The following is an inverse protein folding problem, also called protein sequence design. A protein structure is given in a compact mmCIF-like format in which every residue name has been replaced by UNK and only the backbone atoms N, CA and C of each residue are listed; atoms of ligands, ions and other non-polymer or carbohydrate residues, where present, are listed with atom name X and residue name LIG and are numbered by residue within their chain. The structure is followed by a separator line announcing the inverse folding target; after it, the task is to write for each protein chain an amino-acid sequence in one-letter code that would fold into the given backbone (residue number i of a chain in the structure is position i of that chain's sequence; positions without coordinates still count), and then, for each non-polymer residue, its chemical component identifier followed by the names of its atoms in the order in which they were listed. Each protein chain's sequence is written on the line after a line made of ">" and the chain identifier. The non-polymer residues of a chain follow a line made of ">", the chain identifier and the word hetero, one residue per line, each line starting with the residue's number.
data_IF_861177252298
#
_entry.id   IF_861177252298
#
_cell.length_a   1.000
_cell.length_b   1.000
_cell.length_c   1.000
_cell.angle_alpha   90.00
_cell.angle_beta   90.00
_cell.angle_gamma   90.00
#
_symmetry.space_group_name_H-M   'P 1'
#
loop_
_entity.id
_entity.type
_entity.pdbx_description
1 polymer ?
#
# COMPACT_ATOMS: atom_id res chain seq x y z
N UNK A 1 21.15 -4.77 8.22
CA UNK A 1 21.73 -3.99 8.85
C UNK A 1 20.46 -4.58 10.40
N UNK A 2 21.15 -4.97 11.17
CA UNK A 2 20.42 -4.79 12.34
C UNK A 2 20.98 -4.18 13.83
N UNK A 3 19.63 -3.56 13.94
CA UNK A 3 18.99 -2.55 14.83
C UNK A 3 19.95 -1.21 15.29
N UNK A 4 19.59 -0.42 14.15
CA UNK A 4 20.05 0.78 14.16
C UNK A 4 19.25 1.47 12.45
N UNK A 5 19.38 3.22 13.29
CA UNK A 5 18.69 3.96 12.09
C UNK A 5 19.14 4.21 11.03
N UNK A 6 18.96 4.44 9.71
CA UNK A 6 19.43 4.72 8.32
C UNK A 6 18.80 4.76 7.71
N UNK A 7 19.92 5.89 6.58
CA UNK A 7 19.68 6.68 5.26
C UNK A 7 20.68 6.48 4.25
N UNK A 8 19.53 5.58 3.32
CA UNK A 8 20.47 5.38 2.13
C UNK A 8 19.87 5.80 0.76
N UNK A 9 20.87 5.76 -0.07
CA UNK A 9 20.86 6.08 -1.31
C UNK A 9 21.68 4.95 -2.52
N UNK A 10 20.77 5.03 -3.67
CA UNK A 10 21.38 4.45 -4.77
C UNK A 10 21.55 2.46 -4.28
N UNK A 11 20.90 2.05 -3.24
CA UNK A 11 20.95 0.82 -2.79
C UNK A 11 20.24 -0.04 -2.88
N UNK A 12 20.87 -1.81 -2.74
CA UNK A 12 20.06 -2.64 -2.58
C UNK A 12 20.78 -3.49 -1.62
N UNK A 13 19.33 -3.62 -0.32
CA UNK A 13 19.39 -4.00 0.52
C UNK A 13 18.53 -5.18 1.71
N UNK A 14 18.93 -5.95 2.37
CA UNK A 14 18.10 -6.33 3.40
C UNK A 14 18.38 -6.42 4.45
N UNK A 15 17.30 -5.58 5.28
CA UNK A 15 16.88 -5.04 6.39
C UNK A 15 15.81 -5.33 7.34
N UNK A 16 16.16 -6.12 9.06
CA UNK A 16 15.57 -6.67 9.96
C UNK A 16 15.74 -5.39 10.58
N UNK A 17 14.56 -5.40 11.45
CA UNK A 17 14.28 -4.54 13.13
C UNK A 17 15.32 -3.39 13.04
N UNK A 18 14.51 -2.50 11.43
CA UNK A 18 16.00 -1.06 11.43
C UNK A 18 14.52 -0.20 10.78
N UNK A 19 14.60 1.31 11.89
CA UNK A 19 14.15 2.30 11.09
C UNK A 19 15.10 2.76 9.79
N UNK A 20 14.76 3.11 8.96
CA UNK A 20 15.19 3.74 7.41
C UNK A 20 14.50 4.61 6.43
N UNK A 21 15.29 5.37 6.16
CA UNK A 21 14.88 6.40 4.73
C UNK A 21 15.75 5.80 3.75
N UNK A 22 15.33 5.86 2.37
CA UNK A 22 15.81 5.04 1.21
C UNK A 22 15.19 6.27 -0.04
N UNK A 23 16.36 6.59 -0.68
CA UNK A 23 16.13 7.04 -1.95
C UNK A 23 16.63 5.97 -3.00
N UNK A 24 16.00 6.11 -4.02
CA UNK A 24 16.28 5.16 -5.63
C UNK A 24 17.11 3.80 -4.71
N UNK A 25 16.41 2.79 -4.50
CA UNK A 25 16.87 1.61 -4.05
C UNK A 25 15.58 0.76 -3.90
N UNK A 26 16.52 -0.82 -4.08
CA UNK A 26 15.84 -1.91 -4.34
C UNK A 26 15.99 -3.00 -2.69
N UNK A 27 14.80 -3.15 -1.97
CA UNK A 27 15.39 -3.88 -0.98
C UNK A 27 14.30 -4.64 -0.32
N UNK A 28 14.43 -5.64 0.53
CA UNK A 28 13.51 -6.08 1.02
C UNK A 28 13.59 -5.82 2.85
N UNK A 29 12.57 -5.75 3.60
CA UNK A 29 12.64 -5.15 4.71
C UNK A 29 11.52 -6.07 5.61
N UNK A 30 11.89 -6.23 6.91
CA UNK A 30 11.27 -7.55 7.93
C UNK A 30 10.87 -6.51 9.11
N UNK A 31 10.02 -5.91 9.23
CA UNK A 31 9.76 -5.58 11.50
C UNK A 31 10.36 -4.14 11.66
N UNK A 32 10.30 -3.24 10.05
CA UNK A 32 10.98 -2.21 10.04
C UNK A 32 9.96 -1.15 9.92
N UNK A 33 10.14 0.10 10.64
CA UNK A 33 9.28 0.91 10.05
C UNK A 33 10.16 2.21 9.11
N UNK A 34 9.62 2.44 7.97
CA UNK A 34 10.35 3.00 6.82
C UNK A 34 9.74 3.87 5.98
N UNK A 35 10.50 5.15 5.55
CA UNK A 35 10.14 5.87 4.61
C UNK A 35 11.18 5.65 3.07
N UNK A 36 10.27 5.67 2.03
CA UNK A 36 10.99 5.40 0.77
C UNK A 36 10.34 6.35 -0.83
N UNK A 37 11.48 6.70 -0.78
CA UNK A 37 11.33 7.43 -2.20
C UNK A 37 11.57 6.81 -3.57
N UNK A 38 11.35 6.73 -4.89
CA UNK A 38 11.62 6.34 -6.05
C UNK A 38 12.19 4.89 -5.83
N UNK A 39 11.21 4.24 -4.81
CA UNK A 39 12.12 2.43 -4.46
C UNK A 39 10.98 1.22 -5.15
N UNK A 40 11.87 0.23 -4.91
CA UNK A 40 11.36 -0.99 -5.32
C UNK A 40 11.32 -2.15 -4.65
N UNK A 41 10.20 -2.45 -3.29
CA UNK A 41 10.87 -3.19 -2.19
C UNK A 41 9.71 -4.04 -1.73
N UNK A 42 9.98 -4.92 -1.17
CA UNK A 42 9.48 -6.00 -0.46
C UNK A 42 9.13 -6.03 1.10
N UNK A 43 8.30 -5.73 1.79
CA UNK A 43 8.19 -5.41 2.99
C UNK A 43 7.06 -5.99 3.69
N UNK A 44 7.34 -6.79 5.04
CA UNK A 44 7.20 -7.84 6.24
C UNK A 44 6.98 -7.47 7.20
N UNK A 45 5.66 -7.12 7.74
CA UNK A 45 5.40 -6.74 9.30
C UNK A 45 5.78 -4.78 9.54
N UNK A 46 5.62 -4.17 8.83
CA UNK A 46 6.21 -3.18 8.68
C UNK A 46 5.29 -1.42 8.47
N UNK A 47 5.72 -0.58 8.90
CA UNK A 47 5.08 0.66 8.80
C UNK A 47 5.80 1.63 8.62
N UNK A 48 5.13 1.91 7.00
CA UNK A 48 6.13 2.51 5.94
C UNK A 48 5.17 3.83 5.20
N UNK A 49 5.84 4.68 4.91
CA UNK A 49 5.35 5.76 3.77
C UNK A 49 6.74 6.15 2.23
N UNK A 50 5.61 5.64 1.47
CA UNK A 50 6.16 5.77 0.07
C UNK A 50 6.01 6.54 -0.67
N UNK A 51 6.57 6.84 -1.70
CA UNK A 51 6.65 7.77 -2.79
C UNK A 51 7.33 7.35 -3.92
N UNK A 52 6.81 7.62 -5.10
CA UNK A 52 6.78 6.90 -6.31
C UNK A 52 7.22 5.64 -6.62
N UNK A 53 6.74 4.36 -5.77
CA UNK A 53 7.39 3.61 -5.23
C UNK A 53 6.66 2.46 -5.93
N UNK A 54 6.95 1.28 -6.34
CA UNK A 54 6.50 -0.14 -6.63
C UNK A 54 7.09 -1.15 -5.58
N UNK A 55 6.04 -1.73 -5.21
CA UNK A 55 5.73 -2.75 -3.39
C UNK A 55 5.19 -3.53 -3.68
N UNK A 56 5.82 -5.26 -2.75
CA UNK A 56 5.04 -5.77 -2.60
C UNK A 56 5.12 -5.95 -0.53
N UNK A 57 3.44 -5.67 -0.06
CA UNK A 57 3.93 -5.83 1.31
C UNK A 57 2.52 -6.81 2.01
N UNK A 58 2.93 -7.04 3.04
CA UNK A 58 2.50 -8.41 3.79
C UNK A 58 2.40 -7.75 5.26
N UNK A 59 1.36 -8.14 6.14
CA UNK A 59 0.98 -7.74 7.00
C UNK A 59 1.82 -6.34 7.74
N UNK A 60 0.91 -5.16 6.88
CA UNK A 60 2.09 -4.04 6.92
C UNK A 60 1.11 -3.07 7.06
N UNK A 61 1.15 -1.60 7.81
CA UNK A 61 0.59 -0.50 7.90
C UNK A 61 1.22 0.48 6.67
N UNK A 62 0.74 1.41 5.48
CA UNK A 62 1.04 2.35 4.75
C UNK A 62 0.38 3.66 4.39
N UNK A 63 1.33 4.56 3.56
CA UNK A 63 0.69 5.39 3.65
C UNK A 63 1.56 5.65 2.05
N UNK A 64 0.97 5.80 0.89
CA UNK A 64 1.34 5.41 -0.54
C UNK A 64 0.86 6.71 -1.36
N UNK A 65 1.69 7.81 -2.18
CA UNK A 65 1.85 8.29 -2.94
C UNK A 65 2.60 8.11 -4.63
N UNK A 66 1.51 8.47 -5.71
CA UNK A 66 2.27 7.87 -6.81
C UNK A 66 3.06 6.22 -6.84
N UNK A 67 1.95 5.60 -6.31
CA UNK A 67 2.43 3.81 -5.79
C UNK A 67 1.70 3.21 -6.85
N UNK A 68 2.91 2.04 -7.21
CA UNK A 68 1.80 0.72 -7.66
C UNK A 68 2.32 -0.31 -6.68
N UNK A 69 1.26 -1.21 -6.06
CA UNK A 69 1.60 -2.05 -4.94
C UNK A 69 0.51 -3.26 -5.22
N UNK A 70 1.03 -3.95 -4.86
CA UNK A 70 0.47 -5.52 -3.94
C UNK A 70 0.65 -5.71 -2.72
N UNK A 71 -0.64 -5.50 -1.75
CA UNK A 71 -1.13 -5.74 -0.21
C UNK A 71 -1.64 -6.74 0.07
N UNK A 72 -1.26 -7.38 1.13
CA UNK A 72 -1.79 -8.36 2.20
C UNK A 72 -1.98 -8.36 3.34
N UNK A 73 -3.45 -8.53 3.68
CA UNK A 73 -3.04 -8.32 5.15
C UNK A 73 -2.87 -6.94 5.80
N UNK A 74 -3.06 -5.50 5.19
CA UNK A 74 -2.84 -4.45 4.98
C UNK A 74 -3.77 -3.37 5.34
N UNK A 75 -3.49 -2.43 6.70
CA UNK A 75 -4.02 -0.96 6.25
C UNK A 75 -3.45 -0.45 5.51
N UNK A 76 -3.98 0.52 4.80
CA UNK A 76 -3.18 1.51 3.92
C UNK A 76 -4.27 2.85 3.56
N UNK A 77 -3.36 3.94 3.49
CA UNK A 77 -3.91 5.18 2.35
C UNK A 77 -3.34 5.42 1.42
N UNK A 78 -4.00 5.62 0.39
CA UNK A 78 -3.59 5.71 -1.21
C UNK A 78 -3.41 6.85 -1.88
N UNK A 79 -2.50 7.77 -2.42
CA UNK A 79 -3.26 8.67 -3.34
C UNK A 79 -2.53 8.65 -4.59
N UNK A 80 -3.18 8.84 -5.75
CA UNK A 80 -3.07 8.74 -7.25
C UNK A 80 -2.11 6.87 -7.25
N UNK A 81 -2.50 5.60 -7.38
CA UNK A 81 -1.98 4.99 -6.98
C UNK A 81 -3.10 3.51 -7.81
N UNK A 82 -2.11 2.64 -8.21
CA UNK A 82 -2.32 1.39 -8.86
C UNK A 82 -2.00 0.21 -8.20
N UNK A 83 -3.19 -0.18 -7.53
CA UNK A 83 -3.25 -1.60 -6.63
C UNK A 83 -3.51 -2.41 -6.45
N UNK A 84 -3.22 -3.77 -5.99
CA UNK A 84 -3.97 -4.72 -5.57
C UNK A 84 -4.25 -4.92 -4.17
N UNK A 85 -5.22 -5.62 -3.69
CA UNK A 85 -5.67 -5.42 -2.55
C UNK A 85 -6.26 -6.47 -1.93
N UNK A 86 -5.60 -7.79 -0.93
CA UNK A 86 -6.11 -8.45 -0.27
C UNK A 86 -6.23 -8.55 1.63
N UNK A 87 -7.51 -8.91 1.66
CA UNK A 87 -7.89 -8.56 3.48
C UNK A 87 -7.17 -7.26 3.62
N UNK A 88 -7.60 -6.10 3.11
CA UNK A 88 -6.85 -5.15 3.81
C UNK A 88 -8.41 -4.22 4.16
N UNK A 89 -7.83 -3.08 4.59
CA UNK A 89 -8.56 -2.05 5.21
C UNK A 89 -8.13 -0.77 4.72
N UNK A 90 -8.88 -0.07 3.76
CA UNK A 90 -8.14 1.38 3.14
C UNK A 90 -8.91 2.62 2.34
N UNK A 91 -8.17 3.39 2.38
CA UNK A 91 -8.74 4.83 2.19
C UNK A 91 -8.03 5.09 0.80
N UNK A 92 -8.86 5.56 -0.65
CA UNK A 92 -8.38 5.63 -1.44
C UNK A 92 -8.58 7.14 -2.15
N UNK A 93 -7.52 8.09 -2.48
CA UNK A 93 -7.83 9.05 -3.40
C UNK A 93 -6.49 8.95 -4.79
N UNK A 94 -7.93 9.17 -6.07
CA UNK A 94 -7.41 9.10 -7.30
C UNK A 94 -6.89 8.31 -7.97
N UNK A 95 -7.54 7.11 -7.30
CA UNK A 95 -6.30 5.40 -7.11
C UNK A 95 -7.41 4.59 -8.28
N UNK A 96 -6.78 3.34 -8.80
CA UNK A 96 -7.29 2.18 -9.60
C UNK A 96 -6.70 0.93 -8.96
N UNK A 97 -8.03 0.31 -8.49
CA UNK A 97 -7.41 -0.83 -7.34
C UNK A 97 -8.19 -2.43 -8.26
N UNK A 98 -7.96 -3.30 -7.56
CA UNK A 98 -8.23 -4.63 -7.38
C UNK A 98 -8.38 -4.59 -5.95
N UNK A 99 -9.72 -5.64 -5.46
CA UNK A 99 -9.57 -5.55 -3.88
C UNK A 99 -10.50 -6.82 -3.52
N UNK A 100 -9.90 -7.95 -2.55
CA UNK A 100 -10.49 -8.80 -2.32
C UNK A 100 -10.79 -8.88 -0.34
N UNK A 101 -11.69 -9.14 -0.27
CA UNK A 101 -12.32 -9.30 1.25
C UNK A 101 -11.81 -8.03 1.73
N UNK A 102 -12.18 -6.77 1.17
CA UNK A 102 -11.27 -5.50 2.12
C UNK A 102 -12.41 -4.72 2.02
N UNK A 103 -12.32 -3.78 2.97
CA UNK A 103 -13.60 -2.62 3.31
C UNK A 103 -12.30 -1.59 3.26
N UNK A 104 -13.31 -0.90 2.07
CA UNK A 104 -12.49 0.40 1.53
C UNK A 104 -13.30 1.87 1.58
N UNK A 105 -12.90 2.96 1.93
CA UNK A 105 -13.16 4.41 1.49
C UNK A 105 -12.61 5.05 0.06
N UNK A 106 -13.45 5.29 -0.85
CA UNK A 106 -12.59 5.87 -1.83
C UNK A 106 -13.66 7.60 -2.48
N UNK A 107 -12.27 7.74 -2.76
CA UNK A 107 -12.55 9.63 -3.44
C UNK A 107 -12.07 9.52 -4.92
N UNK A 108 -12.57 9.89 -5.59
CA UNK A 108 -12.27 10.31 -7.09
C UNK A 108 -11.68 8.70 -7.65
N UNK A 109 -12.52 7.54 -7.38
CA UNK A 109 -11.57 6.45 -7.95
C UNK A 109 -11.96 5.14 -8.69
N UNK A 110 -11.29 4.44 -9.07
CA UNK A 110 -11.68 3.34 -10.12
C UNK A 110 -11.55 2.00 -9.93
N UNK A 111 -12.53 1.22 -9.02
CA UNK A 111 -11.98 0.18 -7.92
C UNK A 111 -12.84 -1.20 -8.91
N UNK A 112 -12.35 -2.65 -8.45
CA UNK A 112 -12.97 -3.63 -9.32
C UNK A 112 -12.62 -4.03 -7.60
N UNK A 113 -13.81 -4.74 -7.22
CA UNK A 113 -14.19 -5.09 -5.93
C UNK A 113 -14.76 -6.63 -6.00
N UNK A 114 -13.95 -7.67 -4.84
CA UNK A 114 -14.89 -9.12 -4.97
C UNK A 114 -15.14 -9.19 -3.05
N UNK A 115 -16.06 -10.11 -2.70
CA UNK A 115 -16.48 -9.60 -0.95
C UNK A 115 -16.13 -8.63 0.00
N UNK A 116 -16.43 -7.67 -0.92
CA UNK A 116 -15.89 -6.46 -0.27
C UNK A 116 -16.74 -5.35 0.49
N UNK A 117 -16.91 -4.30 1.49
CA UNK A 117 -17.87 -2.96 1.83
C UNK A 117 -16.84 -1.74 1.21
N UNK A 118 -17.75 -0.87 0.86
CA UNK A 118 -17.01 0.33 0.55
C UNK A 118 -18.30 2.02 0.75
N UNK A 119 -17.83 2.73 0.77
CA UNK A 119 -18.30 4.08 0.96
C UNK A 119 -17.73 4.72 -0.83
N UNK A 120 -18.03 5.69 -1.32
CA UNK A 120 -18.05 6.28 -2.31
C UNK A 120 -18.02 7.43 -2.13
N UNK A 121 -17.02 8.29 -2.71
CA UNK A 121 -17.64 9.58 -3.14
C UNK A 121 -16.52 10.13 -4.62
N UNK A 122 -17.91 10.18 -5.39
CA UNK A 122 -17.08 10.83 -7.14
C UNK A 122 -16.53 9.15 -7.56
N UNK A 123 -16.92 8.70 -7.16
CA UNK A 123 -15.95 6.85 -7.36
C UNK A 123 -16.72 5.94 -8.32
N UNK A 124 -16.46 5.02 -9.08
CA UNK A 124 -16.86 4.47 -9.73
C UNK A 124 -16.11 2.69 -9.85
N UNK A 125 -17.28 1.89 -9.33
CA UNK A 125 -16.46 0.17 -8.90
C UNK A 125 -17.31 -0.59 -9.92
N UNK A 126 -16.76 -1.53 -10.10
CA UNK A 126 -17.37 -2.76 -10.51
C UNK A 126 -17.17 -4.15 -9.59
N UNK A 127 -18.74 -4.43 -9.15
CA UNK A 127 -19.01 -5.55 -8.27
C UNK A 127 -19.05 -6.87 -8.88
N UNK A 128 -18.28 -7.82 -8.46
CA UNK A 128 -18.59 -9.25 -8.90
C UNK A 128 -18.90 -10.17 -7.82
N UNK A 129 -19.13 -10.48 -6.59
CA UNK A 129 -20.63 -11.04 -5.52
C UNK A 129 -20.93 -9.70 -4.19
N UNK A 130 -21.49 -10.90 -3.54
CA UNK A 130 -22.08 -10.14 -2.39
C UNK A 130 -21.42 -8.94 -1.88
N UNK A 131 -21.63 -7.63 -1.75
CA UNK A 131 -21.27 -6.53 -0.86
C UNK A 131 -21.79 -5.37 -0.57
N UNK A 132 -21.65 -5.02 0.33
CA UNK A 132 -21.98 -3.73 0.87
C UNK A 132 -21.93 -2.29 0.27
N UNK A 133 -22.38 -1.39 -0.21
CA UNK A 133 -21.59 -0.19 -0.66
C UNK A 133 -22.55 0.75 -0.51
N UNK A 134 -21.96 2.03 0.29
CA UNK A 134 -22.61 3.23 0.30
C UNK A 134 -22.23 5.08 -0.58
N UNK A 135 -22.73 4.85 -1.56
CA UNK A 135 -22.21 5.97 -2.02
C UNK A 135 -23.13 7.33 -1.79
N UNK A 136 -22.48 8.17 -1.85
CA UNK A 136 -22.27 9.46 -0.73
C UNK A 136 -21.84 10.59 -1.98
#
# INVERSE_FOLDING_TARGET
>A
MFNSSCTMFNSSCTMFNSSCTMFNSSCTMFHSPCTMFNSSCTMFNSSCTMFNSSCTMFNSSCTMFNSSCTMFHSPCTMFNSSCTMFHSSCTMFHSSCTMFHSPCTMFHSLCTMFHSSCTMFHSSCTMKQRISCRIM
#
